data_IF_462426590850
#
_entry.id   IF_462426590850
#
_cell.length_a   1.000
_cell.length_b   1.000
_cell.length_c   1.000
_cell.angle_alpha   90.00
_cell.angle_beta   90.00
_cell.angle_gamma   90.00
#
_symmetry.space_group_name_H-M   'P 1'
#
loop_
_entity.id
_entity.type
_entity.pdbx_description
1 polymer ?
#
# COMPACT_ATOMS: atom_id res chain seq x y z
N UNK A 1 -14.03 11.36 12.92
CA UNK A 1 -12.87 10.99 13.36
C UNK A 1 -12.81 9.53 13.63
N UNK A 2 -13.12 9.27 14.32
CA UNK A 2 -13.25 7.97 14.77
C UNK A 2 -13.41 6.79 13.43
N UNK A 3 -14.49 7.31 12.64
CA UNK A 3 -14.74 6.72 11.51
C UNK A 3 -13.30 6.26 10.25
N UNK A 4 -12.77 7.52 10.59
CA UNK A 4 -11.55 7.33 9.90
C UNK A 4 -10.29 6.30 10.65
N UNK A 5 -10.68 6.77 11.47
CA UNK A 5 -9.07 5.61 12.22
C UNK A 5 -9.92 4.23 11.92
N UNK A 6 -11.14 4.09 11.96
CA UNK A 6 -11.15 2.69 11.38
C UNK A 6 -11.19 2.32 10.42
N UNK A 7 -11.27 3.07 9.37
CA UNK A 7 -10.96 2.93 7.98
C UNK A 7 -9.97 2.92 7.76
N UNK A 8 -8.78 3.51 8.45
CA UNK A 8 -7.56 3.27 8.18
C UNK A 8 -7.07 1.75 8.52
N UNK A 9 -7.41 0.93 10.18
CA UNK A 9 -7.31 -0.12 10.30
C UNK A 9 -7.89 -0.96 9.50
N UNK A 10 -8.70 -0.99 8.62
CA UNK A 10 -9.82 -1.80 7.79
C UNK A 10 -9.29 -1.79 6.70
N UNK A 11 -8.53 -0.80 5.89
CA UNK A 11 -8.16 -0.46 4.73
C UNK A 11 -7.27 -1.26 3.99
N UNK A 12 -6.96 -2.70 4.85
CA UNK A 12 -5.87 -3.23 4.04
C UNK A 12 -6.72 -4.00 3.06
N UNK A 13 -8.10 -4.66 3.27
CA UNK A 13 -8.65 -5.28 2.59
C UNK A 13 -10.12 -4.71 1.92
N UNK A 14 -10.58 -4.01 2.71
CA UNK A 14 -11.72 -3.00 2.15
C UNK A 14 -11.23 -1.71 1.36
N UNK A 15 -11.73 -1.71 0.23
CA UNK A 15 -12.08 -0.34 -0.47
C UNK A 15 -13.08 0.54 -0.50
N UNK A 16 -14.09 0.11 0.18
CA UNK A 16 -15.09 1.26 0.63
C UNK A 16 -14.41 2.49 1.20
N UNK A 17 -14.51 3.58 0.92
CA UNK A 17 -14.62 4.78 1.25
C UNK A 17 -15.72 5.42 1.70
N UNK A 18 -15.77 6.24 2.72
CA UNK A 18 -16.34 6.94 3.53
C UNK A 18 -16.79 8.04 2.86
N UNK A 19 -18.27 8.04 2.83
CA UNK A 19 -18.66 8.92 2.09
C UNK A 19 -18.85 10.54 1.90
N UNK A 20 -17.81 10.66 3.59
CA UNK A 20 -17.33 11.91 3.58
C UNK A 20 -16.19 12.57 3.51
N UNK A 21 -15.50 11.81 2.44
CA UNK A 21 -14.40 12.19 1.45
C UNK A 21 -14.58 13.31 1.06
N UNK A 22 -13.45 14.15 1.05
CA UNK A 22 -14.03 15.21 -0.27
C UNK A 22 -13.69 14.85 -1.47
N UNK A 23 -14.16 14.95 -2.79
CA UNK A 23 -14.21 14.67 -4.17
C UNK A 23 -12.83 14.81 -4.63
N UNK A 24 -11.94 15.76 -4.17
CA UNK A 24 -10.81 15.56 -5.04
C UNK A 24 -9.68 14.59 -4.03
N UNK A 25 -10.28 14.38 -2.96
CA UNK A 25 -9.60 13.07 -2.40
C UNK A 25 -9.71 11.95 -2.51
N UNK A 26 -11.16 11.31 -2.90
CA UNK A 26 -11.27 10.57 -3.54
C UNK A 26 -10.72 10.61 -4.95
N UNK A 27 -10.65 10.90 -5.56
CA UNK A 27 -9.90 11.49 -6.70
C UNK A 27 -8.82 10.33 -6.93
N UNK A 28 -7.91 11.19 -5.59
CA UNK A 28 -6.85 10.57 -5.46
C UNK A 28 -6.64 9.39 -5.03
N UNK A 29 -7.61 8.68 -4.41
CA UNK A 29 -7.41 7.20 -3.90
C UNK A 29 -7.62 6.07 -5.05
N UNK A 30 -8.97 6.97 -5.59
CA UNK A 30 -8.87 5.64 -7.01
C UNK A 30 -7.58 6.05 -8.08
N UNK A 31 -7.06 7.09 -8.06
CA UNK A 31 -5.64 6.90 -9.21
C UNK A 31 -4.54 6.44 -8.36
N UNK A 32 -4.13 6.41 -6.92
CA UNK A 32 -3.13 5.16 -6.21
C UNK A 32 -3.76 4.01 -6.84
N UNK A 33 -4.95 3.76 -6.20
CA UNK A 33 -5.11 2.14 -6.53
C UNK A 33 -5.08 2.06 -8.27
N UNK A 34 -5.23 2.26 -9.10
CA UNK A 34 -5.02 2.20 -10.59
C UNK A 34 -4.00 2.26 -11.14
N UNK A 35 -2.63 3.00 -10.08
CA UNK A 35 -1.39 3.26 -10.53
C UNK A 35 -0.56 3.15 -9.85
N UNK A 36 -0.84 2.14 -8.68
CA UNK A 36 0.00 1.93 -7.18
C UNK A 36 1.75 1.28 -7.79
N UNK A 37 1.80 0.86 -8.86
CA UNK A 37 2.97 0.23 -9.91
C UNK A 37 3.77 1.36 -10.14
N UNK A 38 3.24 2.45 -10.76
CA UNK A 38 3.75 3.46 -11.63
C UNK A 38 4.65 4.71 -10.59
N UNK A 39 5.38 5.83 -10.93
CA UNK A 39 5.93 6.81 -9.75
C UNK A 39 4.83 7.30 -10.19
N UNK A 40 4.73 7.84 -8.75
CA UNK A 40 3.48 9.03 -8.37
C UNK A 40 4.17 9.74 -7.82
N UNK A 41 4.43 11.04 -8.40
CA UNK A 41 4.70 12.17 -7.90
C UNK A 41 3.44 12.92 -6.76
N UNK A 42 4.42 13.33 -5.69
CA UNK A 42 2.99 13.74 -4.98
C UNK A 42 2.20 15.49 -5.44
N UNK A 43 3.11 16.38 -6.35
CA UNK A 43 2.71 17.47 -6.85
C UNK A 43 1.57 17.02 -7.99
N UNK A 44 1.11 15.70 -8.88
CA UNK A 44 0.33 14.96 -9.84
C UNK A 44 -0.81 15.10 -8.85
N UNK A 45 -0.60 14.01 -7.38
CA UNK A 45 -2.11 14.47 -6.64
C UNK A 45 -2.25 15.61 -6.18
N UNK A 46 -1.45 16.10 -5.98
CA UNK A 46 -2.39 17.95 -5.71
C UNK A 46 -3.27 18.48 -6.84
N UNK A 47 -2.19 18.33 -7.84
CA UNK A 47 -3.11 18.59 -8.99
C UNK A 47 -4.70 17.90 -9.18
N UNK A 48 -4.53 17.05 -9.11
CA UNK A 48 -5.85 16.09 -9.06
C UNK A 48 -6.95 16.23 -7.92
N UNK A 49 -6.04 16.49 -6.61
CA UNK A 49 -7.31 17.14 -5.64
C UNK A 49 -7.47 18.48 -6.03
N UNK A 50 -6.76 19.34 -6.58
CA UNK A 50 -7.30 21.26 -6.98
C UNK A 50 -6.79 21.71 -5.95
N UNK A 51 -5.60 20.90 -5.37
CA UNK A 51 -5.14 22.03 -3.72
C UNK A 51 -3.73 21.73 -3.98
N UNK A 52 -3.26 22.95 -3.36
CA UNK A 52 -1.70 23.07 -3.92
C UNK A 52 -1.15 21.83 -2.76
N UNK A 53 0.46 21.67 -3.45
CA UNK A 53 0.81 20.34 -2.44
C UNK A 53 0.91 20.81 -0.99
N UNK A 54 1.31 21.59 -0.23
CA UNK A 54 1.12 21.79 1.06
C UNK A 54 -0.04 21.46 1.78
N UNK A 55 -1.51 21.78 0.64
CA UNK A 55 -2.65 21.85 1.24
C UNK A 55 -2.95 20.34 1.49
N UNK A 56 -2.62 19.78 0.06
CA UNK A 56 -3.03 18.41 -0.39
C UNK A 56 -2.51 17.34 1.22
N UNK A 57 -1.46 17.69 1.40
CA UNK A 57 -1.02 16.73 2.17
C UNK A 57 -1.54 17.08 3.81
N UNK A 58 -1.50 18.18 3.80
CA UNK A 58 -2.42 18.61 5.17
C UNK A 58 -3.53 17.69 5.00
N UNK A 59 -4.45 18.44 4.20
CA UNK A 59 -6.36 17.21 4.15
C UNK A 59 -6.22 16.63 3.95
N UNK A 60 -4.95 15.01 3.32
CA UNK A 60 -4.74 13.86 2.84
C UNK A 60 -4.79 13.43 4.51
N UNK A 61 -3.81 14.00 5.02
CA UNK A 61 -3.59 13.55 6.09
C UNK A 61 -4.75 13.32 7.20
N UNK A 62 -5.55 13.92 7.43
CA UNK A 62 -6.16 14.61 7.81
C UNK A 62 -7.68 13.18 7.71
N UNK A 63 -7.79 13.43 6.39
CA UNK A 63 -8.89 12.22 6.15
C UNK A 63 -8.64 10.91 5.94
N UNK A 64 -7.56 10.95 5.48
CA UNK A 64 -7.46 9.60 5.62
C UNK A 64 -6.36 9.05 6.79
N UNK A 65 -5.50 9.63 7.24
CA UNK A 65 -4.68 9.64 9.03
C UNK A 65 -3.72 8.90 8.63
N UNK A 66 -3.27 8.90 7.75
CA UNK A 66 -2.21 9.19 7.17
C UNK A 66 -1.21 10.08 5.88
N UNK A 67 -0.11 10.19 6.02
CA UNK A 67 0.77 10.99 4.60
C UNK A 67 0.48 9.91 3.38
N UNK A 68 0.17 10.67 2.08
CA UNK A 68 -0.38 9.98 1.13
C UNK A 68 0.92 8.83 0.80
N UNK A 69 1.86 9.41 0.71
CA UNK A 69 3.22 8.41 0.49
C UNK A 69 2.92 7.35 1.04
N UNK A 70 2.95 7.76 2.49
CA UNK A 70 2.44 6.26 3.48
C UNK A 70 1.41 5.38 2.75
N UNK A 71 0.46 5.92 2.02
CA UNK A 71 -0.97 5.25 1.81
C UNK A 71 -0.43 4.56 0.82
N UNK A 72 0.59 5.16 -0.41
CA UNK A 72 0.90 4.79 -1.72
C UNK A 72 1.82 3.40 -1.31
N UNK A 73 2.84 3.56 -0.31
CA UNK A 73 3.34 2.03 0.05
C UNK A 73 2.61 1.15 0.37
N UNK A 74 1.33 1.32 1.53
CA UNK A 74 0.47 0.26 1.68
C UNK A 74 -0.18 -0.45 0.85
N UNK A 75 -0.77 0.78 -0.12
CA UNK A 75 -1.61 0.13 -1.74
C UNK A 75 -0.29 -0.76 -2.18
N UNK A 76 1.07 -0.60 -2.14
CA UNK A 76 1.87 -0.65 -3.09
C UNK A 76 2.01 -2.80 -2.30
N UNK A 77 2.28 -2.39 -1.33
CA UNK A 77 2.27 -3.92 -0.32
C UNK A 77 1.21 -4.97 0.01
N UNK A 78 -0.26 -4.37 -0.10
CA UNK A 78 -1.11 -4.97 -0.01
C UNK A 78 -1.38 -5.56 -1.46
N UNK A 79 -0.78 -5.04 -2.52
CA UNK A 79 -0.86 -5.35 -4.04
C UNK A 79 0.14 -6.81 -3.76
N UNK A 80 1.30 -6.43 -3.33
CA UNK A 80 2.64 -7.36 -3.40
C UNK A 80 1.81 -8.54 -2.38
N UNK A 81 0.99 -8.57 -1.36
CA UNK A 81 0.70 -9.95 -0.81
C UNK A 81 -0.62 -10.76 -1.42
N UNK A 82 -1.40 -9.84 -2.37
CA UNK A 82 -2.00 -10.17 -3.12
C UNK A 82 -1.35 -11.19 -4.56
N UNK A 83 -0.35 -10.59 -5.09
CA UNK A 83 0.60 -11.50 -6.20
C UNK A 83 1.22 -12.21 -5.48
N UNK A 84 1.60 -12.44 -4.24
CA UNK A 84 2.18 -13.39 -3.53
C UNK A 84 1.36 -14.86 -3.29
N UNK A 85 0.38 -14.82 -3.16
CA UNK A 85 -0.51 -15.20 -2.67
C UNK A 85 -1.03 -16.57 -3.99
N UNK A 86 -1.05 -15.63 -5.45
CA UNK A 86 -0.65 -16.51 -6.06
C UNK A 86 0.56 -17.24 -6.85
N UNK A 87 0.97 -16.94 -6.16
CA UNK A 87 2.72 -17.96 -5.79
C UNK A 87 3.76 -17.20 -7.41
N UNK A 88 3.25 -15.54 -7.23
CA UNK A 88 4.43 -15.22 -8.23
C UNK A 88 5.67 -15.14 -7.21
N UNK A 89 6.89 -15.11 -8.51
CA UNK A 89 8.03 -15.09 -7.67
C UNK A 89 8.08 -13.79 -6.84
N UNK A 90 9.44 -13.51 -5.76
CA UNK A 90 9.25 -12.42 -5.19
C UNK A 90 10.09 -11.43 -6.42
N UNK A 91 10.91 -11.53 -6.81
CA UNK A 91 11.51 -10.60 -7.80
C UNK A 91 11.07 -9.32 -8.86
N UNK A 92 9.99 -10.75 -9.28
CA UNK A 92 8.55 -10.18 -9.70
C UNK A 92 7.88 -9.28 -9.31
N UNK A 93 7.08 -9.93 -8.00
CA UNK A 93 6.57 -9.02 -6.94
C UNK A 93 6.48 -7.64 -7.06
N UNK A 94 7.95 -7.63 -6.40
CA UNK A 94 8.95 -6.03 -5.76
C UNK A 94 8.28 -5.20 -7.43
N UNK A 95 9.11 -5.91 -9.00
CA UNK A 95 8.55 -4.75 -9.66
C UNK A 95 7.41 -4.67 -9.92
N UNK A 96 6.52 -5.55 -9.58
CA UNK A 96 4.58 -5.32 -10.31
C UNK A 96 4.19 -4.37 -8.99
N UNK A 97 4.56 -4.67 -8.14
CA UNK A 97 3.95 -3.51 -7.21
C UNK A 97 4.40 -2.61 -6.55
N UNK A 98 5.62 -2.07 -7.54
CA UNK A 98 6.13 -0.67 -7.69
C UNK A 98 7.05 -0.49 -6.92
N UNK A 99 7.82 -1.39 -6.43
CA UNK A 99 9.08 -1.16 -5.81
C UNK A 99 10.24 -1.39 -6.49
N UNK A 100 11.14 -0.84 -5.81
CA UNK A 100 12.68 -0.94 -6.24
C UNK A 100 13.35 -2.22 -7.03
N UNK A 101 13.29 -3.02 -5.75
CA UNK A 101 13.88 -4.28 -5.92
C UNK A 101 13.09 -5.01 -4.72
N UNK A 102 13.38 -6.43 -4.57
CA UNK A 102 12.91 -7.10 -3.73
C UNK A 102 13.79 -6.42 -1.88
N UNK A 103 14.61 -5.40 -2.12
CA UNK A 103 15.03 -5.40 -0.56
C UNK A 103 14.03 -3.93 -0.50
N UNK A 104 13.50 -3.66 -1.20
CA UNK A 104 12.82 -2.35 -0.76
C UNK A 104 11.33 -3.05 -0.60
N UNK A 105 11.05 -3.85 -1.17
CA UNK A 105 9.88 -4.34 -0.83
C UNK A 105 9.89 -5.31 0.72
N UNK A 106 10.90 -5.99 0.85
CA UNK A 106 11.15 -6.56 2.12
C UNK A 106 10.86 -5.49 3.09
N UNK A 107 11.64 -4.46 2.93
CA UNK A 107 11.58 -3.50 3.79
C UNK A 107 10.12 -3.02 4.60
N UNK A 108 9.64 -2.60 3.45
CA UNK A 108 8.15 -2.53 3.41
C UNK A 108 7.11 -3.42 3.65
N UNK A 109 7.35 -4.03 3.09
CA UNK A 109 6.21 -5.15 3.42
C UNK A 109 6.10 -5.80 5.24
N UNK A 110 7.64 -6.05 5.53
CA UNK A 110 8.11 -6.42 7.07
C UNK A 110 7.12 -5.34 7.41
N UNK A 111 8.08 -4.08 7.16
CA UNK A 111 7.02 -2.88 8.38
C UNK A 111 5.80 -3.33 8.60
N UNK A 112 4.73 -3.53 7.64
CA UNK A 112 3.46 -3.06 7.67
C UNK A 112 2.63 -4.64 7.88
N UNK A 113 3.81 -5.54 7.02
CA UNK A 113 2.63 -7.44 7.99
C UNK A 113 3.40 -8.01 9.17
N UNK A 114 3.94 -7.45 9.39
CA UNK A 114 5.08 -8.13 10.18
C UNK A 114 6.14 -9.37 10.08
N UNK A 115 5.91 -9.91 8.86
CA UNK A 115 6.83 -10.72 8.61
C UNK A 115 7.57 -10.47 7.09
N UNK A 116 8.18 -10.84 6.61
CA UNK A 116 8.81 -10.67 5.22
C UNK A 116 8.23 -11.46 4.13
N UNK A 117 8.19 -10.82 2.87
CA UNK A 117 7.66 -11.42 1.57
C UNK A 117 7.76 -12.64 1.59
N UNK A 118 9.44 -12.96 1.63
CA UNK A 118 9.51 -14.74 1.59
C UNK A 118 8.86 -15.47 2.86
N UNK A 119 8.77 -15.06 4.01
CA UNK A 119 7.96 -15.12 4.92
C UNK A 119 6.84 -15.93 4.68
N UNK A 120 6.13 -14.78 4.06
CA UNK A 120 4.60 -14.68 4.04
C UNK A 120 4.54 -16.07 2.79
N UNK A 121 5.06 -15.74 1.73
CA UNK A 121 4.93 -16.85 0.68
C UNK A 121 4.97 -18.23 1.51
N UNK A 122 6.06 -18.19 2.38
CA UNK A 122 6.35 -19.48 2.59
C UNK A 122 5.38 -20.50 3.78
N UNK A 123 4.46 -19.54 4.36
CA UNK A 123 3.44 -19.67 5.42
C UNK A 123 2.42 -20.05 4.56
N UNK A 124 1.85 -19.14 3.17
CA UNK A 124 1.00 -19.45 2.51
C UNK A 124 1.20 -20.98 1.97
N UNK A 125 2.20 -21.83 1.77
CA UNK A 125 2.80 -22.47 0.94
C UNK A 125 3.02 -23.51 1.83
N UNK A 126 2.38 -23.63 2.53
CA UNK A 126 2.09 -24.77 3.48
C UNK A 126 2.99 -26.04 3.29
N UNK A 127 3.54 -26.16 2.31
CA UNK A 127 4.43 -27.62 2.11
C UNK A 127 5.64 -27.46 2.70
N UNK A 128 6.05 -26.20 2.94
CA UNK A 128 7.51 -26.02 3.21
C UNK A 128 7.75 -26.22 4.49
N UNK A 129 8.16 -26.94 5.08
CA UNK A 129 8.76 -27.00 6.04
C UNK A 129 9.36 -26.64 6.81
N UNK A 130 10.11 -26.59 6.74
CA UNK A 130 11.28 -25.74 7.38
C UNK A 130 10.97 -24.74 7.57
N UNK A 131 10.56 -24.49 8.32
CA UNK A 131 10.55 -23.16 8.79
C UNK A 131 11.77 -22.30 8.56
N UNK A 132 12.06 -22.49 8.00
CA UNK A 132 13.42 -21.93 7.74
C UNK A 132 12.77 -20.42 7.86
N UNK A 133 12.46 -20.45 8.20
CA UNK A 133 12.63 -18.83 8.62
C UNK A 133 13.16 -18.04 8.31
N UNK A 134 13.08 -17.96 7.43
CA UNK A 134 13.29 -16.56 7.12
C UNK A 134 14.01 -15.39 7.01
N UNK A 135 14.13 -15.25 7.04
CA UNK A 135 14.97 -14.31 7.41
C UNK A 135 14.87 -13.60 6.93
N UNK A 136 14.78 -13.03 7.08
CA UNK A 136 15.36 -12.25 6.44
C UNK A 136 15.29 -11.72 6.27
#
# INVERSE_FOLDING_TARGET
VEAIMQTVTEWTDDLSLPPTLLPGIRRVLTFIEENFADPIPLSDLSSLAGLSLHRFVTVFRSQIGIPPHQYICRTRVRQARAMLRKGLPLAAVALDAGFCDQSHLSRHFKRQCGVTPGSFAGLRSSSRPTGVIPCD
#
